data_IF_751799994226
#
_entry.id   IF_751799994226
#
_cell.length_a   1.000
_cell.length_b   1.000
_cell.length_c   1.000
_cell.angle_alpha   90.00
_cell.angle_beta   90.00
_cell.angle_gamma   90.00
#
_symmetry.space_group_name_H-M   'P 1'
#
loop_
_entity.id
_entity.type
_entity.pdbx_description
1 polymer ?
#
# COMPACT_ATOMS: atom_id res chain seq x y z
N UNK A 1 -7.05 -17.31 10.93
CA UNK A 1 -7.45 -16.95 12.50
C UNK A 1 -8.49 -17.10 12.76
N UNK A 2 -9.26 -18.08 13.87
CA UNK A 2 -10.44 -18.12 13.91
C UNK A 2 -10.66 -17.38 15.12
N UNK A 3 -12.28 -16.56 15.21
CA UNK A 3 -12.76 -15.45 15.94
C UNK A 3 -12.61 -16.50 17.84
N UNK A 4 -11.70 -16.00 18.37
CA UNK A 4 -12.08 -16.68 19.62
C UNK A 4 -13.74 -16.24 20.60
N UNK A 5 -14.12 -17.13 20.62
CA UNK A 5 -15.51 -16.60 21.35
C UNK A 5 -15.67 -17.18 22.37
N UNK A 6 -15.71 -16.25 23.65
CA UNK A 6 -15.67 -16.57 24.93
C UNK A 6 -17.18 -17.17 25.56
N UNK A 7 -17.16 -18.21 24.67
CA UNK A 7 -19.09 -19.08 24.72
C UNK A 7 -19.37 -19.98 26.18
N UNK A 8 -18.27 -19.53 27.05
CA UNK A 8 -17.97 -19.97 28.29
C UNK A 8 -18.71 -19.10 29.43
N UNK A 9 -18.88 -17.66 29.19
CA UNK A 9 -19.57 -16.82 30.22
C UNK A 9 -21.30 -16.13 30.06
N UNK A 10 -21.40 -15.48 30.78
CA UNK A 10 -22.89 -15.94 31.61
C UNK A 10 -23.44 -14.88 29.86
N UNK A 11 -22.53 -13.90 28.88
CA UNK A 11 -23.14 -13.56 28.05
C UNK A 11 -22.82 -14.68 26.63
N UNK A 12 -22.87 -15.62 26.70
CA UNK A 12 -23.36 -16.49 25.64
C UNK A 12 -24.00 -16.56 24.82
N UNK A 13 -25.36 -15.79 25.01
CA UNK A 13 -26.38 -15.30 24.56
C UNK A 13 -26.60 -14.32 23.94
N UNK A 14 -25.68 -13.03 24.71
CA UNK A 14 -25.30 -11.75 24.41
C UNK A 14 -25.06 -11.27 22.54
N UNK A 15 -26.55 -11.23 22.17
CA UNK A 15 -26.57 -10.60 20.54
C UNK A 15 -26.59 -8.90 20.68
N UNK A 16 -26.43 -8.02 21.65
CA UNK A 16 -26.31 -6.86 21.56
C UNK A 16 -25.60 -6.16 21.02
N UNK A 17 -23.87 -6.40 20.67
CA UNK A 17 -23.11 -5.96 20.26
C UNK A 17 -23.27 -6.32 18.58
N UNK A 18 -23.44 -7.75 18.18
CA UNK A 18 -23.93 -8.60 16.87
C UNK A 18 -25.26 -7.09 16.14
N UNK A 19 -25.93 -7.12 16.64
CA UNK A 19 -27.28 -6.31 16.80
C UNK A 19 -26.98 -4.79 16.27
N UNK A 20 -26.09 -4.04 17.17
CA UNK A 20 -25.54 -2.82 16.80
C UNK A 20 -24.63 -2.74 16.08
N UNK A 21 -23.74 -4.05 15.89
CA UNK A 21 -23.13 -3.60 13.97
C UNK A 21 -23.92 -3.47 13.38
N UNK A 22 -24.92 -4.66 13.11
CA UNK A 22 -25.99 -5.26 12.48
C UNK A 22 -26.37 -3.68 11.41
N UNK A 23 -27.47 -3.40 12.54
CA UNK A 23 -28.04 -1.90 12.69
C UNK A 23 -26.85 -0.89 11.74
N UNK A 24 -25.67 -0.84 12.42
CA UNK A 24 -24.71 -0.02 11.44
C UNK A 24 -24.69 -0.38 10.76
N UNK A 25 -24.66 -1.32 9.82
CA UNK A 25 -24.06 -1.85 8.30
C UNK A 25 -25.18 -1.54 7.47
N UNK A 26 -26.07 -2.51 8.09
CA UNK A 26 -27.22 -3.10 7.32
C UNK A 26 -28.67 -1.93 7.76
N UNK A 27 -29.00 -0.79 8.70
CA UNK A 27 -30.00 -0.52 8.90
C UNK A 27 -30.83 -1.22 9.78
N UNK A 28 -31.95 -0.44 10.25
CA UNK A 28 -32.75 -1.39 11.51
C UNK A 28 -33.92 -2.44 11.13
N UNK A 29 -34.26 -1.92 9.74
CA UNK A 29 -34.77 -2.40 8.64
C UNK A 29 -34.91 -4.05 8.46
N UNK A 30 -33.21 -3.87 8.09
CA UNK A 30 -32.72 -5.43 7.79
C UNK A 30 -32.70 -6.04 9.02
N UNK A 31 -32.32 -5.54 10.42
CA UNK A 31 -32.00 -6.14 11.35
C UNK A 31 -33.17 -6.96 11.72
N UNK A 32 -34.61 -5.98 11.68
CA UNK A 32 -35.86 -6.63 12.09
C UNK A 32 -36.27 -7.31 11.35
N UNK A 33 -36.18 -7.32 10.30
CA UNK A 33 -36.88 -8.45 8.86
C UNK A 33 -35.66 -9.60 9.80
N UNK A 34 -34.65 -9.67 9.51
CA UNK A 34 -33.46 -10.82 9.75
C UNK A 34 -33.80 -11.50 10.95
N UNK A 35 -34.15 -10.74 12.07
CA UNK A 35 -34.44 -11.18 13.22
C UNK A 35 -36.00 -12.31 13.71
N UNK A 36 -37.22 -11.95 12.76
CA UNK A 36 -38.25 -12.74 12.76
C UNK A 36 -37.89 -14.06 11.34
N UNK A 37 -36.97 -14.02 10.86
CA UNK A 37 -36.76 -15.45 10.11
C UNK A 37 -36.15 -16.29 10.94
N UNK A 38 -36.64 -17.64 11.71
CA UNK A 38 -36.16 -18.68 12.60
C UNK A 38 -34.98 -19.38 11.88
N UNK A 39 -34.71 -19.36 10.75
CA UNK A 39 -33.64 -19.96 9.94
C UNK A 39 -32.31 -19.19 9.71
N UNK A 40 -31.82 -18.90 10.05
CA UNK A 40 -30.09 -18.12 9.62
C UNK A 40 -29.73 -18.50 7.99
N UNK A 41 -29.93 -19.25 7.70
CA UNK A 41 -30.05 -20.00 5.74
C UNK A 41 -30.96 -18.83 4.90
N UNK A 42 -31.90 -19.03 5.43
CA UNK A 42 -33.28 -17.97 5.18
C UNK A 42 -33.12 -16.68 5.20
N UNK A 43 -32.53 -15.86 6.34
CA UNK A 43 -32.50 -14.73 6.74
C UNK A 43 -31.29 -14.28 5.62
N UNK A 44 -29.80 -14.99 5.24
CA UNK A 44 -28.95 -14.71 4.51
C UNK A 44 -29.51 -14.68 2.85
N UNK A 45 -29.98 -15.95 2.52
CA UNK A 45 -30.69 -15.51 1.07
C UNK A 45 -31.82 -14.72 0.44
N UNK A 46 -33.04 -14.85 1.52
CA UNK A 46 -33.69 -13.90 1.00
C UNK A 46 -33.70 -12.69 1.75
N UNK A 47 -33.25 -12.01 2.53
CA UNK A 47 -32.99 -10.69 3.45
C UNK A 47 -31.41 -10.02 2.90
N UNK A 48 -30.75 -10.50 3.72
CA UNK A 48 -29.15 -10.07 3.19
C UNK A 48 -28.44 -9.79 1.81
N UNK A 49 -29.07 -10.90 1.43
CA UNK A 49 -27.87 -10.97 -0.46
C UNK A 49 -28.88 -10.39 -1.28
N UNK A 50 -30.38 -9.77 -1.28
CA UNK A 50 -30.55 -8.82 -2.52
C UNK A 50 -29.89 -7.18 -1.33
N UNK A 51 -29.97 -7.05 -0.43
CA UNK A 51 -29.46 -5.75 0.03
C UNK A 51 -27.58 -5.31 -0.23
N UNK A 52 -27.21 -6.72 -0.59
CA UNK A 52 -24.95 -6.71 -0.44
C UNK A 52 -25.59 -6.48 -2.26
N UNK A 53 -26.31 -6.77 -2.86
CA UNK A 53 -25.93 -6.17 -4.66
C UNK A 53 -26.75 -4.98 -4.85
N UNK A 54 -27.20 -4.18 -4.29
CA UNK A 54 -27.52 -2.64 -4.05
C UNK A 54 -26.13 -1.83 -4.09
N UNK A 55 -25.46 -1.99 -3.38
CA UNK A 55 -23.82 -1.58 -3.02
C UNK A 55 -22.86 -1.73 -4.01
N UNK A 56 -22.02 -0.51 -4.42
CA UNK A 56 -21.27 -0.73 -5.17
C UNK A 56 -19.53 -0.72 -3.89
N UNK A 57 -19.07 -2.53 -4.02
CA UNK A 57 -17.87 -2.06 -3.31
C UNK A 57 -16.77 -1.07 -2.85
N UNK A 58 -17.02 -0.23 -4.24
CA UNK A 58 -16.44 0.92 -4.35
C UNK A 58 -16.89 2.19 -3.65
N UNK A 59 -17.68 1.91 -3.60
CA UNK A 59 -18.65 3.11 -2.60
C UNK A 59 -18.50 3.04 -0.94
N UNK A 60 -18.24 1.53 -0.85
CA UNK A 60 -18.00 1.60 0.77
C UNK A 60 -16.54 1.59 1.27
N UNK A 61 -15.63 1.96 0.10
CA UNK A 61 -14.05 2.11 0.17
C UNK A 61 -14.18 3.73 -0.40
N UNK A 62 -14.89 4.38 -0.81
CA UNK A 62 -14.59 5.84 -1.23
C UNK A 62 -13.97 6.18 -0.06
N UNK A 63 -12.80 6.81 -0.37
CA UNK A 63 -11.38 7.19 0.38
C UNK A 63 -11.95 8.95 0.64
N UNK A 64 -12.49 9.34 1.38
CA UNK A 64 -13.19 10.25 2.22
C UNK A 64 -11.54 11.15 2.94
N UNK A 65 -10.25 10.89 2.45
CA UNK A 65 -9.31 11.41 2.84
C UNK A 65 -8.24 11.96 1.68
N UNK A 66 -7.35 13.09 2.18
CA UNK A 66 -6.48 13.37 1.58
C UNK A 66 -5.87 12.22 0.68
N UNK A 67 -5.74 12.18 -0.90
CA UNK A 67 -5.02 11.50 -1.69
C UNK A 67 -3.28 10.97 -1.11
N UNK A 68 -3.00 9.84 -0.80
CA UNK A 68 -1.96 9.12 -0.35
C UNK A 68 -0.72 9.32 -1.38
N UNK A 69 -0.18 10.69 -0.98
CA UNK A 69 0.98 11.04 -1.70
C UNK A 69 2.36 9.62 -1.40
N UNK A 70 2.17 8.55 -0.67
CA UNK A 70 3.21 8.02 -0.17
C UNK A 70 2.65 6.60 0.08
N UNK A 71 3.24 5.42 -0.65
CA UNK A 71 2.87 4.25 -0.62
C UNK A 71 3.65 4.09 0.88
N UNK A 72 2.54 2.96 1.32
CA UNK A 72 2.97 2.51 2.77
C UNK A 72 3.59 1.23 2.75
N UNK A 73 3.65 0.74 1.44
CA UNK A 73 4.70 -0.68 0.91
C UNK A 73 5.92 -0.06 1.22
N UNK A 74 7.01 -0.80 1.04
CA UNK A 74 8.32 -0.91 1.13
C UNK A 74 9.08 -0.92 0.06
N UNK A 75 9.83 -0.50 -0.38
CA UNK A 75 10.55 -0.64 -2.10
C UNK A 75 11.41 -1.69 -1.88
N UNK A 76 11.47 -2.29 -2.80
CA UNK A 76 12.34 -3.56 -3.21
C UNK A 76 13.68 -3.17 -3.17
N UNK A 77 14.87 -4.00 -3.24
CA UNK A 77 15.97 -3.53 -3.21
C UNK A 77 16.54 -3.02 -4.12
N UNK A 78 16.06 -3.31 -5.04
CA UNK A 78 15.94 -2.66 -6.55
C UNK A 78 15.70 -1.06 -7.01
N UNK A 79 14.21 -1.02 -6.26
CA UNK A 79 13.49 0.53 -6.49
C UNK A 79 13.95 1.42 -5.84
N UNK A 80 14.76 0.41 -4.21
CA UNK A 80 15.80 1.70 -3.03
C UNK A 80 16.99 2.18 -3.94
N UNK A 81 17.89 1.22 -4.44
CA UNK A 81 19.08 1.77 -5.10
C UNK A 81 18.19 2.85 -6.19
N UNK A 82 18.00 2.47 -6.88
CA UNK A 82 17.54 3.79 -7.97
C UNK A 82 17.31 4.85 -7.24
N UNK A 83 15.79 4.70 -6.35
CA UNK A 83 15.71 5.85 -5.18
C UNK A 83 16.75 6.59 -4.52
N UNK A 84 17.70 5.83 -4.51
CA UNK A 84 18.65 6.57 -3.87
C UNK A 84 19.87 7.36 -4.66
N UNK A 85 20.07 6.45 -5.73
CA UNK A 85 20.71 6.92 -6.28
C UNK A 85 20.50 8.51 -7.47
N UNK A 86 18.91 8.16 -7.87
CA UNK A 86 18.36 9.25 -8.40
C UNK A 86 18.46 10.52 -7.50
N UNK A 87 18.27 10.55 -6.25
CA UNK A 87 18.23 11.61 -5.11
C UNK A 87 19.63 12.25 -5.15
N UNK A 88 20.72 11.26 -4.94
CA UNK A 88 22.09 11.48 -4.48
C UNK A 88 22.53 12.26 -5.79
N UNK A 89 22.33 12.21 -7.04
CA UNK A 89 22.37 12.42 -8.51
C UNK A 89 21.84 13.97 -8.46
N UNK A 90 20.23 13.68 -8.18
CA UNK A 90 19.98 14.93 -7.81
C UNK A 90 20.22 16.52 -7.54
N UNK A 91 20.27 15.75 -5.93
CA UNK A 91 20.67 17.15 -4.79
C UNK A 91 22.41 17.51 -5.03
N UNK A 92 23.16 16.52 -5.94
CA UNK A 92 24.66 16.79 -6.23
C UNK A 92 25.25 16.02 -5.14
N UNK A 93 25.00 15.43 -3.92
CA UNK A 93 25.46 14.62 -2.97
C UNK A 93 26.32 13.75 -3.12
N UNK A 94 27.71 13.39 -2.05
CA UNK A 94 28.61 12.79 -1.90
C UNK A 94 27.93 11.46 -1.97
N UNK A 95 27.79 10.14 -2.81
CA UNK A 95 27.24 9.11 -2.26
C UNK A 95 27.92 8.41 -0.96
N UNK A 96 28.85 9.20 -0.54
CA UNK A 96 29.49 8.86 1.25
C UNK A 96 27.96 8.62 2.24
N UNK A 97 27.47 9.89 1.91
CA UNK A 97 25.53 10.19 2.15
C UNK A 97 25.30 8.98 3.32
N UNK A 98 25.36 8.02 2.25
CA UNK A 98 24.34 6.70 2.55
C UNK A 98 25.09 5.93 3.85
N UNK A 99 26.65 6.48 4.38
CA UNK A 99 27.59 5.84 5.36
C UNK A 99 26.70 6.85 6.51
N UNK A 100 26.70 8.06 6.09
CA UNK A 100 26.27 8.87 7.58
C UNK A 100 24.81 8.47 8.49
N UNK A 101 25.19 8.27 10.02
CA UNK A 101 24.74 8.16 10.61
C UNK A 101 22.91 8.51 10.95
N UNK A 102 22.91 9.82 10.41
CA UNK A 102 21.51 10.56 10.25
C UNK A 102 20.86 9.96 8.99
N UNK A 103 21.44 9.65 8.49
CA UNK A 103 20.73 9.60 6.77
C UNK A 103 20.04 7.84 7.49
N UNK A 104 21.07 7.05 7.61
CA UNK A 104 20.75 5.58 8.26
C UNK A 104 19.78 5.83 9.07
N UNK A 105 19.46 6.55 10.08
CA UNK A 105 18.57 6.57 11.33
C UNK A 105 17.32 7.42 10.63
N UNK A 106 16.95 8.03 9.69
CA UNK A 106 15.82 8.84 8.81
C UNK A 106 15.46 7.85 8.11
N UNK A 107 16.40 7.19 7.52
CA UNK A 107 15.93 5.70 6.35
C UNK A 107 15.67 4.55 7.20
N UNK A 108 15.86 4.45 8.58
CA UNK A 108 15.73 2.95 9.22
C UNK A 108 14.39 3.45 10.38
N UNK A 109 14.06 4.83 10.42
CA UNK A 109 12.74 4.73 11.50
C UNK A 109 11.45 4.36 10.84
N UNK A 110 10.67 3.70 11.87
CA UNK A 110 10.12 3.07 11.55
C UNK A 110 9.76 1.81 10.68
N UNK A 111 11.18 1.32 9.93
CA UNK A 111 11.31 0.21 8.88
C UNK A 111 12.52 -0.25 9.65
N UNK A 112 12.77 -0.91 10.36
CA UNK A 112 14.43 -1.48 10.82
C UNK A 112 15.00 -2.18 10.00
N UNK A 113 14.14 -3.35 8.71
CA UNK A 113 14.80 -4.07 8.08
C UNK A 113 14.69 -3.25 6.78
N UNK A 114 14.84 -2.20 6.84
CA UNK A 114 14.68 -1.08 5.24
C UNK A 114 16.64 -1.35 4.94
N UNK A 115 16.67 -1.78 3.87
CA UNK A 115 17.65 -2.17 2.56
C UNK A 115 18.19 -0.90 2.42
N UNK A 116 19.58 -0.70 3.15
CA UNK A 116 20.56 -0.02 2.50
C UNK A 116 21.64 -0.13 1.94
N UNK A 117 21.79 0.06 0.50
CA UNK A 117 22.80 0.08 -0.15
C UNK A 117 24.01 0.78 -0.20
N UNK A 118 24.87 -0.24 0.15
CA UNK A 118 26.38 0.47 0.31
C UNK A 118 27.25 1.99 -0.50
N UNK A 119 27.82 2.86 0.01
CA UNK A 119 28.34 3.69 -0.64
C UNK A 119 29.11 3.72 -2.22
N UNK A 120 29.71 2.17 -2.09
CA UNK A 120 30.11 1.79 -3.38
C UNK A 120 29.48 1.41 -4.46
N UNK A 121 28.44 0.31 -3.60
CA UNK A 121 27.15 0.52 -4.32
C UNK A 121 26.29 1.32 -5.28
N UNK A 122 25.93 2.50 -5.30
CA UNK A 122 25.77 3.78 -5.13
C UNK A 122 26.67 4.51 -6.40
N UNK A 123 27.52 4.15 -5.93
CA UNK A 123 28.77 4.91 -6.67
C UNK A 123 29.13 4.07 -8.24
N UNK A 124 29.01 3.22 -8.17
CA UNK A 124 28.92 1.87 -9.00
C UNK A 124 27.92 2.46 -9.77
N UNK A 125 26.29 2.23 -9.64
CA UNK A 125 25.41 2.51 -10.19
C UNK A 125 25.13 4.01 -10.81
N UNK A 126 25.51 5.39 -10.33
CA UNK A 126 25.33 6.37 -10.87
C UNK A 126 27.08 6.30 -12.19
N UNK A 127 27.85 5.86 -11.67
CA UNK A 127 28.66 5.67 -13.27
C UNK A 127 28.27 5.06 -13.98
N UNK A 128 27.18 3.88 -13.53
CA UNK A 128 26.63 3.15 -14.91
C UNK A 128 25.58 3.98 -15.74
N UNK A 129 24.48 4.45 -14.78
CA UNK A 129 23.45 5.31 -15.15
C UNK A 129 24.38 6.47 -16.21
N UNK A 130 25.08 7.20 -15.59
CA UNK A 130 25.83 8.11 -16.62
C UNK A 130 26.46 7.47 -17.93
N UNK A 131 27.14 6.09 -17.62
CA UNK A 131 27.76 6.18 -19.60
C UNK A 131 26.36 5.52 -20.14
N UNK A 132 25.52 5.04 -19.23
CA UNK A 132 24.11 3.99 -19.82
C UNK A 132 23.37 5.52 -20.98
N UNK A 133 23.51 6.85 -19.75
CA UNK A 133 22.59 7.65 -20.84
C UNK A 133 23.78 8.33 -21.66
N UNK A 134 24.69 8.71 -21.15
CA UNK A 134 25.99 9.17 -22.46
C UNK A 134 25.84 8.42 -23.89
N UNK A 135 25.81 6.96 -23.47
CA UNK A 135 25.60 6.33 -24.80
C UNK A 135 24.50 6.41 -25.87
N UNK A 136 23.11 7.00 -24.87
CA UNK A 136 21.70 6.67 -25.69
C UNK A 136 21.74 8.09 -26.61
N UNK A 137 22.69 9.51 -25.55
CA UNK A 137 22.36 10.82 -26.16
C UNK A 137 23.20 10.37 -26.92
N UNK A 138 24.48 9.84 -27.51
CA UNK A 138 25.17 9.70 -28.22
C UNK A 138 25.38 8.93 -29.62
N UNK A 139 24.38 7.78 -29.39
CA UNK A 139 23.05 7.45 -30.56
C UNK A 139 22.25 8.12 -31.14
N UNK A 140 21.62 9.14 -30.33
CA UNK A 140 20.62 9.72 -30.95
C UNK A 140 21.84 11.16 -31.65
N UNK A 141 22.21 11.80 -31.67
CA UNK A 141 22.95 12.71 -32.03
C UNK A 141 23.98 12.17 -33.37
N UNK A 142 24.15 11.16 -33.24
CA UNK A 142 24.66 10.39 -34.72
C UNK A 142 23.66 10.22 -35.54
N UNK A 143 22.11 9.43 -35.38
CA UNK A 143 21.79 9.55 -36.21
C UNK A 143 21.03 10.38 -36.24
N UNK A 144 20.48 11.55 -35.82
CA UNK A 144 20.52 12.97 -36.31
C UNK A 144 21.28 13.75 -37.23
N UNK A 145 22.66 13.28 -37.08
CA UNK A 145 23.81 13.57 -38.35
C UNK A 145 23.66 13.05 -39.25
N UNK A 146 23.29 11.78 -39.45
CA UNK A 146 23.43 11.19 -40.83
C UNK A 146 22.06 11.18 -41.33
N UNK A 147 20.98 12.01 -40.81
CA UNK A 147 20.01 12.65 -41.30
C UNK A 147 19.64 13.90 -42.15
N UNK A 148 20.71 14.69 -41.80
CA UNK A 148 21.06 15.52 -42.54
C UNK A 148 21.98 15.85 -43.42
N UNK A 149 22.60 14.69 -43.64
CA UNK A 149 23.62 14.60 -44.74
C UNK A 149 23.46 13.77 -46.04
#
# INVERSE_FOLDING_TARGET
>A
RGVQRYLDTKDTRSSSNLRKHVRMCWGDKVLTAAGKVKDASKAWTKIIAPFLQTGSITESFEWKGKQARYSHRQHTRAETRAKIDHRVAESLQSYKIVNNSAFQCLMKTGRPEYYIPSHYTVAWDIKLVFACTWNHISKMLRVRLLALM
#
